data_IF_831897950276
#
_entry.id   IF_831897950276
#
_cell.length_a   1.000
_cell.length_b   1.000
_cell.length_c   1.000
_cell.angle_alpha   90.00
_cell.angle_beta   90.00
_cell.angle_gamma   90.00
#
_symmetry.space_group_name_H-M   'P 1'
#
loop_
_entity.id
_entity.type
_entity.pdbx_description
1 polymer ?
#
# COMPACT_ATOMS: atom_id res chain seq x y z
N UNK A 1 -10.01 5.68 25.80
CA UNK A 1 -8.88 5.21 25.82
C UNK A 1 -8.28 4.12 24.80
N UNK A 2 -7.83 4.23 23.63
CA UNK A 2 -7.45 3.37 22.49
C UNK A 2 -5.51 3.36 23.21
N UNK A 3 -5.61 1.80 23.33
CA UNK A 3 -4.60 1.46 23.87
C UNK A 3 -3.51 1.26 22.94
N UNK A 4 -2.39 2.47 23.04
CA UNK A 4 -1.39 2.08 22.42
C UNK A 4 -0.38 1.35 22.46
N UNK A 5 -0.71 0.56 21.24
CA UNK A 5 0.70 -0.63 21.32
C UNK A 5 1.85 0.04 19.86
N UNK A 6 2.89 -0.07 20.71
CA UNK A 6 3.95 0.21 20.28
C UNK A 6 4.32 -1.04 19.54
N UNK A 7 4.09 -0.78 18.08
CA UNK A 7 4.27 -1.71 16.72
C UNK A 7 6.00 -1.47 16.51
N UNK A 8 6.79 -2.26 16.91
CA UNK A 8 7.69 -2.34 16.13
C UNK A 8 8.16 -2.97 14.63
N UNK A 9 8.23 -2.02 13.61
CA UNK A 9 8.26 -2.52 12.32
C UNK A 9 9.66 -3.27 12.28
N UNK A 10 9.24 -4.73 12.36
CA UNK A 10 10.39 -5.00 12.00
C UNK A 10 9.56 -6.68 11.26
N UNK A 11 10.76 -7.30 10.77
CA UNK A 11 10.20 -8.46 9.87
C UNK A 11 9.83 -9.32 10.76
N UNK A 12 8.25 -9.66 10.17
CA UNK A 12 7.54 -10.86 10.97
C UNK A 12 7.05 -12.09 10.67
N UNK A 13 7.28 -12.56 11.92
CA UNK A 13 7.33 -14.67 12.02
C UNK A 13 5.89 -14.77 10.87
N UNK A 14 6.47 -15.96 10.03
CA UNK A 14 5.53 -16.56 9.06
C UNK A 14 3.75 -16.57 9.57
N UNK A 15 4.06 -17.20 10.67
CA UNK A 15 2.52 -17.20 11.39
C UNK A 15 2.06 -15.90 11.51
N UNK A 16 2.51 -15.05 12.28
CA UNK A 16 1.93 -13.59 12.15
C UNK A 16 1.78 -12.77 10.83
N UNK A 17 2.51 -12.69 9.87
CA UNK A 17 2.28 -12.70 8.25
C UNK A 17 0.97 -12.88 7.85
N UNK A 18 0.95 -14.72 7.85
CA UNK A 18 -0.43 -15.36 7.34
C UNK A 18 -1.97 -14.77 8.42
N UNK A 19 -1.66 -15.09 9.84
CA UNK A 19 -2.41 -14.44 10.59
C UNK A 19 -3.04 -12.97 9.76
N UNK A 20 -2.23 -12.09 9.72
CA UNK A 20 -2.47 -10.63 9.35
C UNK A 20 -3.09 -10.04 7.82
N UNK A 21 -2.42 -10.91 7.27
CA UNK A 21 -1.95 -10.44 5.35
C UNK A 21 -3.80 -9.58 5.46
N UNK A 22 -4.47 -10.71 5.06
CA UNK A 22 -5.60 -10.53 4.85
C UNK A 22 -6.26 -9.34 5.50
N UNK A 23 -6.51 -9.11 6.80
CA UNK A 23 -6.87 -7.94 7.84
C UNK A 23 -5.76 -6.91 7.24
N UNK A 24 -4.66 -7.13 7.24
CA UNK A 24 -3.80 -5.53 6.99
C UNK A 24 -4.08 -5.05 5.31
N UNK A 25 -4.12 -6.01 4.40
CA UNK A 25 -4.47 -5.83 3.06
C UNK A 25 -6.05 -5.22 3.21
N UNK A 26 -7.22 -6.13 3.53
CA UNK A 26 -8.20 -5.31 3.52
C UNK A 26 -8.72 -4.04 4.14
N UNK A 27 -7.40 -3.62 5.18
CA UNK A 27 -7.48 -2.67 5.96
C UNK A 27 -7.12 -1.07 5.13
N UNK A 28 -5.94 -1.58 4.19
CA UNK A 28 -5.03 -0.56 3.41
C UNK A 28 -5.93 -0.30 2.20
N UNK A 29 -6.28 -1.42 1.46
CA UNK A 29 -7.39 -1.12 0.08
C UNK A 29 -8.68 -0.18 1.23
N UNK A 30 -9.01 -0.20 1.92
CA UNK A 30 -10.51 0.53 2.30
C UNK A 30 -9.39 1.80 2.53
N UNK A 31 -8.70 2.31 3.40
CA UNK A 31 -8.19 3.60 3.16
C UNK A 31 -7.64 4.42 2.07
N UNK A 32 -7.15 3.05 0.96
CA UNK A 32 -7.13 3.73 0.01
C UNK A 32 -8.33 4.31 -1.01
N UNK A 33 -8.90 3.94 -0.86
CA UNK A 33 -10.38 4.12 -1.65
C UNK A 33 -11.21 4.82 -0.81
N UNK A 34 -10.78 5.95 0.64
CA UNK A 34 -11.32 6.33 1.18
C UNK A 34 -10.29 7.89 0.60
N UNK A 35 -8.99 7.62 0.38
CA UNK A 35 -8.40 8.25 -0.09
C UNK A 35 -9.02 9.14 -1.80
N UNK A 36 -8.87 8.16 -2.28
CA UNK A 36 -9.33 8.20 -4.08
C UNK A 36 -10.72 9.13 -3.99
N UNK A 37 -11.67 9.04 -2.47
CA UNK A 37 -13.04 9.57 -2.87
C UNK A 37 -12.98 10.89 -2.14
N UNK A 38 -11.75 11.32 -1.26
CA UNK A 38 -11.73 12.06 -0.26
C UNK A 38 -10.79 13.26 -0.77
N UNK A 39 -10.24 13.05 -1.89
CA UNK A 39 -9.03 13.76 -2.86
C UNK A 39 -9.55 13.90 -3.96
N UNK A 40 -10.16 13.30 -4.53
CA UNK A 40 -10.90 13.38 -5.98
C UNK A 40 -9.45 12.80 -6.30
N UNK A 41 -8.77 11.69 -6.36
CA UNK A 41 -7.59 10.39 -6.56
C UNK A 41 -7.50 9.47 -7.68
N UNK A 42 -6.71 9.52 -8.73
CA UNK A 42 -6.91 8.29 -9.20
C UNK A 42 -5.76 7.25 -8.22
N UNK A 43 -5.81 5.98 -8.21
CA UNK A 43 -4.82 5.10 -7.23
C UNK A 43 -5.09 3.97 -7.41
N UNK A 44 -4.71 2.92 -7.60
CA UNK A 44 -4.38 1.38 -7.81
C UNK A 44 -3.27 0.70 -6.49
N UNK A 45 -3.84 -0.46 -6.20
CA UNK A 45 -3.05 -1.31 -5.66
C UNK A 45 -2.69 -2.45 -6.24
N UNK A 46 -1.41 -3.22 -6.12
CA UNK A 46 -1.03 -4.14 -6.38
C UNK A 46 -0.20 -5.01 -5.79
N UNK A 47 -0.51 -5.91 -5.07
CA UNK A 47 0.05 -6.63 -4.00
C UNK A 47 0.06 -8.02 -3.74
N UNK A 48 1.51 -8.51 -4.16
CA UNK A 48 2.02 -10.10 -4.25
C UNK A 48 1.92 -10.56 -2.51
N UNK A 49 0.88 -11.52 -2.37
CA UNK A 49 1.05 -12.27 -0.97
C UNK A 49 1.69 -13.25 -1.49
N UNK A 50 2.62 -13.15 -1.01
CA UNK A 50 3.85 -14.81 -0.84
C UNK A 50 2.85 -15.88 0.05
N UNK A 51 2.10 -15.51 1.31
CA UNK A 51 1.35 -16.46 1.79
C UNK A 51 0.51 -17.18 1.14
N UNK A 52 0.11 -16.55 0.39
CA UNK A 52 -1.17 -17.33 -0.39
C UNK A 52 -0.63 -17.57 -1.70
N UNK A 53 0.44 -17.16 -2.40
CA UNK A 53 0.65 -17.12 -3.89
C UNK A 53 -0.38 -16.36 -4.59
N UNK A 54 -1.01 -15.04 -4.18
CA UNK A 54 -1.67 -14.40 -4.77
C UNK A 54 -1.29 -13.04 -5.32
N UNK A 55 -1.93 -12.71 -6.65
CA UNK A 55 -1.49 -11.27 -6.85
C UNK A 55 -2.84 -10.61 -6.12
N UNK A 56 -3.14 -9.56 -6.12
CA UNK A 56 -4.77 -8.87 -5.55
C UNK A 56 -4.11 -7.64 -5.96
N UNK A 57 -5.55 -7.27 -7.12
CA UNK A 57 -5.19 -5.97 -7.82
C UNK A 57 -6.71 -5.20 -7.22
N UNK A 58 -6.23 -3.69 -7.15
CA UNK A 58 -7.32 -3.25 -6.79
C UNK A 58 -7.42 -1.82 -7.31
N UNK A 59 -8.53 -1.55 -8.04
CA UNK A 59 -10.00 -2.01 -7.77
C UNK A 59 -10.59 -2.93 -8.44
N UNK A 60 -9.83 -2.92 -9.75
CA UNK A 60 -9.53 -3.90 -10.42
C UNK A 60 -8.85 -4.37 -11.53
N UNK A 61 -8.67 -5.38 -12.15
CA UNK A 61 -7.23 -5.35 -13.29
C UNK A 61 -7.56 -4.06 -14.40
N UNK A 62 -8.91 -4.11 -14.79
CA UNK A 62 -9.06 -3.00 -15.97
C UNK A 62 -9.44 -1.79 -15.56
N UNK A 63 -9.25 -1.65 -14.48
CA UNK A 63 -9.16 0.01 -14.28
C UNK A 63 -7.66 -0.05 -13.26
N UNK A 64 -7.20 -0.99 -12.70
CA UNK A 64 -5.62 -0.67 -12.66
C UNK A 64 -4.80 -0.21 -13.98
N UNK A 65 -5.33 -1.16 -14.62
CA UNK A 65 -4.33 -1.13 -15.82
C UNK A 65 -3.88 0.04 -16.58
N UNK A 66 -5.24 1.15 -17.15
CA UNK A 66 -4.47 2.62 -17.44
C UNK A 66 -3.48 3.42 -16.46
N UNK A 67 -4.10 3.21 -14.91
CA UNK A 67 -3.12 3.72 -14.54
C UNK A 67 -1.36 3.63 -14.36
N UNK A 68 -1.50 2.13 -14.52
CA UNK A 68 -0.22 1.85 -14.69
C UNK A 68 0.21 2.09 -15.92
N UNK A 69 -0.02 1.90 -16.80
CA UNK A 69 0.26 2.41 -18.00
C UNK A 69 0.91 3.43 -17.99
N UNK A 70 -0.20 4.70 -17.68
CA UNK A 70 0.16 6.65 -17.58
C UNK A 70 1.26 6.38 -16.67
N UNK A 71 1.87 5.52 -15.26
CA UNK A 71 3.16 5.30 -14.59
C UNK A 71 3.56 5.39 -15.81
N UNK A 72 3.82 4.41 -16.35
CA UNK A 72 5.43 3.96 -17.05
C UNK A 72 5.64 4.71 -18.34
N UNK A 73 3.98 5.80 -18.55
CA UNK A 73 4.30 6.70 -20.09
C UNK A 73 5.24 8.09 -19.47
N UNK A 74 5.35 8.10 -18.51
CA UNK A 74 6.20 9.32 -17.72
C UNK A 74 7.82 8.98 -17.88
N UNK A 75 8.87 9.89 -18.01
CA UNK A 75 10.24 9.66 -18.18
C UNK A 75 10.60 9.40 -16.91
N UNK A 76 11.96 8.48 -16.58
CA UNK A 76 12.28 8.56 -15.14
C UNK A 76 12.55 9.68 -14.30
N UNK A 77 12.59 10.79 -14.84
CA UNK A 77 12.54 12.02 -13.89
C UNK A 77 11.00 12.68 -13.37
N UNK A 78 9.97 12.12 -14.30
CA UNK A 78 8.93 12.82 -14.01
C UNK A 78 8.36 11.67 -13.16
N UNK A 79 8.67 10.24 -13.17
CA UNK A 79 8.20 9.15 -12.45
C UNK A 79 8.81 9.40 -10.79
N UNK A 80 9.97 10.51 -10.72
CA UNK A 80 10.37 11.00 -9.81
C UNK A 80 9.36 10.52 -7.89
N UNK A 81 9.87 9.68 -7.94
CA UNK A 81 9.15 9.05 -6.56
C UNK A 81 9.96 9.90 -6.01
N UNK A 82 9.30 11.01 -5.17
CA UNK A 82 9.13 11.57 -4.00
C UNK A 82 8.47 10.02 -3.23
N UNK A 83 8.77 8.96 -3.46
CA UNK A 83 8.83 7.93 -2.64
C UNK A 83 10.34 8.54 -1.24
N UNK A 84 9.17 9.89 -0.42
CA UNK A 84 9.52 9.71 1.06
C UNK A 84 9.85 8.22 0.93
N UNK A 85 10.92 7.84 1.84
CA UNK A 85 11.08 6.77 2.64
C UNK A 85 10.10 6.65 3.87
N UNK A 86 9.18 5.82 3.63
CA UNK A 86 8.11 6.11 4.72
C UNK A 86 8.87 6.33 6.01
N UNK A 87 9.94 5.41 5.76
CA UNK A 87 10.91 5.47 7.40
C UNK A 87 10.96 6.77 8.20
N UNK A 88 11.93 7.47 6.83
CA UNK A 88 12.24 8.75 7.38
C UNK A 88 11.06 9.77 7.77
N UNK A 89 9.88 9.03 7.14
CA UNK A 89 8.92 10.22 7.67
C UNK A 89 8.14 9.95 9.20
N UNK A 90 8.54 8.52 9.86
CA UNK A 90 8.43 7.99 11.15
C UNK A 90 9.15 8.51 11.87
N UNK A 91 10.65 8.35 11.95
CA UNK A 91 12.15 8.92 12.75
C UNK A 91 11.44 10.33 12.84
N UNK A 92 11.10 11.32 12.26
CA UNK A 92 10.90 12.87 13.02
C UNK A 92 9.82 12.85 14.21
N UNK A 93 9.32 11.44 14.19
CA UNK A 93 8.43 11.81 15.70
C UNK A 93 8.26 10.60 16.84
N UNK A 94 9.91 10.56 17.09
CA UNK A 94 10.41 9.92 18.52
C UNK A 94 11.28 10.88 19.23
#
# INVERSE_FOLDING_TARGET
MGRKRSLTLNWATQRARRANIKTRLSKLIKKTNELTILCDGRACLMVNDREDDQLVVWPSTQEAQPLVENLYSFTEHERDPKAADPESSIETIS
#
